data_IF_335923912899
#
_entry.id   IF_335923912899
#
_cell.length_a   1.000
_cell.length_b   1.000
_cell.length_c   1.000
_cell.angle_alpha   90.00
_cell.angle_beta   90.00
_cell.angle_gamma   90.00
#
_symmetry.space_group_name_H-M   'P 1'
#
loop_
_entity.id
_entity.type
_entity.pdbx_description
1 polymer ?
#
# COMPACT_ATOMS: atom_id res chain seq x y z
N UNK A 1 -20.83 14.55 -69.10
CA UNK A 1 -19.93 14.50 -67.79
C UNK A 1 -20.13 12.68 -67.65
N UNK A 2 -18.75 11.89 -67.79
CA UNK A 2 -18.22 11.19 -67.63
C UNK A 2 -18.97 10.72 -66.08
N UNK A 3 -19.21 9.08 -66.35
CA UNK A 3 -20.01 8.79 -65.28
C UNK A 3 -18.61 8.38 -64.24
N UNK A 4 -19.29 8.08 -62.40
CA UNK A 4 -18.98 7.88 -61.79
C UNK A 4 -17.78 6.53 -61.50
N UNK A 5 -16.77 6.22 -61.67
CA UNK A 5 -15.82 5.33 -61.34
C UNK A 5 -16.72 4.60 -60.45
N UNK A 6 -17.17 2.98 -60.83
CA UNK A 6 -17.48 2.11 -60.18
C UNK A 6 -16.77 1.78 -58.33
N UNK A 7 -15.35 1.84 -58.55
CA UNK A 7 -14.65 1.77 -57.50
C UNK A 7 -14.47 2.64 -56.23
N UNK A 8 -14.67 3.68 -56.35
CA UNK A 8 -15.21 4.93 -55.45
C UNK A 8 -16.62 4.17 -54.47
N UNK A 9 -17.06 3.89 -54.78
CA UNK A 9 -18.57 3.18 -54.51
C UNK A 9 -18.28 2.31 -53.52
N UNK A 10 -17.43 1.40 -53.35
CA UNK A 10 -16.82 0.70 -52.55
C UNK A 10 -16.16 1.35 -51.10
N UNK A 11 -16.50 0.99 -50.18
CA UNK A 11 -16.19 1.25 -48.68
C UNK A 11 -14.50 1.62 -48.78
N UNK A 12 -13.64 2.17 -48.13
CA UNK A 12 -11.86 1.98 -47.87
C UNK A 12 -11.83 0.33 -47.00
N UNK A 13 -10.71 -0.12 -47.65
CA UNK A 13 -10.60 -1.25 -47.21
C UNK A 13 -10.47 -1.28 -45.93
N UNK A 14 -10.90 -2.42 -45.17
CA UNK A 14 -10.79 -2.56 -43.40
C UNK A 14 -9.17 -2.58 -43.20
N UNK A 15 -8.90 -1.25 -42.74
CA UNK A 15 -7.92 -1.38 -42.10
C UNK A 15 -7.74 -1.65 -40.75
N UNK A 16 -7.10 -2.59 -40.29
CA UNK A 16 -7.08 -3.57 -39.13
C UNK A 16 -6.05 -2.61 -38.18
N UNK A 17 -6.28 -1.72 -37.34
CA UNK A 17 -5.31 -1.07 -36.50
C UNK A 17 -5.34 -2.01 -35.52
N UNK A 18 -3.88 -2.49 -35.18
CA UNK A 18 -3.56 -3.31 -33.75
C UNK A 18 -3.84 -2.16 -32.52
N UNK A 19 -4.75 -2.52 -31.33
CA UNK A 19 -4.51 -1.63 -29.97
C UNK A 19 -3.62 -1.50 -29.69
N UNK A 20 -2.94 -0.27 -29.15
CA UNK A 20 -2.10 0.08 -28.89
C UNK A 20 -1.69 -1.05 -27.05
N UNK A 21 -0.10 -1.66 -27.61
CA UNK A 21 0.52 -2.48 -26.41
C UNK A 21 0.93 -2.03 -25.79
N UNK A 22 0.57 -0.98 -24.99
CA UNK A 22 0.97 -0.58 -23.86
C UNK A 22 0.44 -1.21 -22.58
N UNK A 23 0.53 -2.13 -22.06
CA UNK A 23 0.80 -3.11 -20.88
C UNK A 23 1.17 -2.39 -19.65
N UNK A 24 0.21 -1.92 -18.95
CA UNK A 24 0.55 -1.19 -17.26
C UNK A 24 1.19 -2.16 -16.74
N UNK A 25 1.89 -1.34 -15.65
CA UNK A 25 2.97 -2.02 -14.75
C UNK A 25 1.75 -2.89 -13.87
N UNK A 26 2.35 -4.80 -14.22
CA UNK A 26 1.23 -5.17 -13.22
C UNK A 26 1.32 -5.60 -11.72
N UNK A 27 2.85 -4.50 -11.33
CA UNK A 27 2.73 -4.56 -9.67
C UNK A 27 2.42 -3.08 -9.45
N UNK A 28 1.84 -2.92 -8.12
CA UNK A 28 2.21 -1.37 -7.62
C UNK A 28 3.27 -1.46 -6.84
N UNK A 29 3.60 0.23 -7.72
CA UNK A 29 4.97 0.51 -7.13
C UNK A 29 5.32 1.02 -6.09
N UNK A 30 4.96 0.02 -5.11
CA UNK A 30 4.75 0.84 -3.40
C UNK A 30 6.46 0.71 -3.14
N UNK A 31 7.43 -0.17 -3.68
CA UNK A 31 9.19 0.39 -3.31
C UNK A 31 9.53 1.31 -3.87
N UNK A 32 8.46 2.08 -4.76
CA UNK A 32 9.29 3.42 -5.05
C UNK A 32 8.46 4.53 -4.45
N UNK A 33 7.57 4.24 -3.50
CA UNK A 33 6.97 5.63 -2.61
C UNK A 33 8.42 5.95 -1.14
N UNK A 34 8.42 7.53 -1.17
CA UNK A 34 9.15 7.65 -0.35
C UNK A 34 8.83 7.33 0.95
N UNK A 35 9.92 7.62 2.32
CA UNK A 35 9.71 6.51 3.53
C UNK A 35 8.33 7.51 3.97
N UNK A 36 7.95 8.85 4.18
CA UNK A 36 6.69 9.77 4.30
C UNK A 36 5.95 8.85 3.86
N UNK A 37 5.63 9.00 2.65
CA UNK A 37 4.45 8.74 1.62
C UNK A 37 4.00 7.31 2.05
N UNK A 38 5.01 6.09 2.42
CA UNK A 38 5.17 4.69 2.79
C UNK A 38 3.98 4.37 4.28
N UNK A 39 4.79 5.80 5.31
CA UNK A 39 3.73 6.06 6.85
C UNK A 39 2.35 6.24 6.60
N UNK A 40 2.19 7.41 5.49
CA UNK A 40 1.04 7.91 5.14
C UNK A 40 -0.15 6.73 5.07
N UNK A 41 0.64 5.67 3.81
CA UNK A 41 -0.07 4.60 2.78
C UNK A 41 -0.48 3.36 4.10
N UNK A 42 0.28 3.27 5.09
CA UNK A 42 0.25 2.47 6.20
C UNK A 42 -1.03 2.67 7.35
N UNK A 43 -1.01 4.23 7.50
CA UNK A 43 -1.73 5.51 8.47
C UNK A 43 -3.16 4.83 7.81
N UNK A 44 -3.39 4.89 6.26
CA UNK A 44 -4.69 5.01 5.60
C UNK A 44 -4.91 3.68 5.61
N UNK A 45 -4.30 2.52 5.51
CA UNK A 45 -4.64 0.71 5.79
C UNK A 45 -5.28 0.82 6.94
N UNK A 46 -4.31 1.17 8.16
CA UNK A 46 -5.14 1.05 9.70
C UNK A 46 -6.43 1.70 9.55
N UNK A 47 -6.92 2.98 9.08
CA UNK A 47 -8.31 3.64 8.91
C UNK A 47 -9.21 2.76 8.08
N UNK A 48 -8.28 2.12 7.57
CA UNK A 48 -9.78 1.22 6.99
C UNK A 48 -10.34 0.00 7.64
N UNK A 49 -10.09 -0.13 8.92
CA UNK A 49 -10.43 -1.21 10.32
C UNK A 49 -10.68 -0.38 11.40
N UNK A 50 -9.86 1.26 11.78
CA UNK A 50 -10.18 2.11 12.94
C UNK A 50 -10.51 3.45 12.53
N UNK A 51 -11.70 4.19 13.52
CA UNK A 51 -11.81 5.17 13.14
C UNK A 51 -10.95 5.97 13.01
N UNK A 52 -10.57 7.64 12.44
CA UNK A 52 -9.30 8.22 12.68
C UNK A 52 -9.09 8.75 14.35
N UNK A 53 -9.63 9.12 15.05
CA UNK A 53 -10.42 9.59 16.13
C UNK A 53 -9.56 8.40 17.16
N UNK A 54 -9.63 7.23 16.79
CA UNK A 54 -8.70 5.49 17.39
C UNK A 54 -6.96 5.56 17.33
N UNK A 55 -6.77 6.25 15.76
CA UNK A 55 -5.20 6.01 15.44
C UNK A 55 -4.41 7.07 15.89
N UNK A 56 -3.07 7.13 15.86
CA UNK A 56 -2.04 7.53 16.24
C UNK A 56 -0.97 7.18 16.16
N UNK A 57 0.22 7.89 15.78
CA UNK A 57 1.55 7.51 15.19
C UNK A 57 1.97 7.58 16.80
N UNK A 58 2.82 6.45 16.77
CA UNK A 58 3.78 6.03 18.10
C UNK A 58 4.99 7.00 17.98
N UNK A 59 4.88 8.05 19.27
CA UNK A 59 6.36 8.91 19.08
C UNK A 59 6.53 9.64 17.86
N UNK A 60 8.34 10.52 18.31
CA UNK A 60 8.94 11.37 17.06
C UNK A 60 9.84 10.59 16.91
N UNK A 61 10.48 11.02 15.55
CA UNK A 61 11.74 10.39 15.07
C UNK A 61 12.63 10.36 15.89
N UNK A 62 13.16 9.55 16.00
CA UNK A 62 14.68 9.24 17.45
C UNK A 62 14.53 8.63 18.86
N UNK A 63 13.28 8.68 19.61
CA UNK A 63 12.77 8.21 20.35
C UNK A 63 13.00 6.11 20.30
N UNK A 64 13.33 5.86 21.48
CA UNK A 64 12.82 4.49 21.35
C UNK A 64 11.16 3.41 21.37
N UNK A 65 10.95 3.82 20.12
CA UNK A 65 9.52 3.62 19.74
C UNK A 65 9.21 1.94 20.13
N UNK A 66 10.26 1.01 20.43
CA UNK A 66 10.06 -0.46 20.97
C UNK A 66 9.70 -1.27 19.35
N UNK A 67 9.53 -0.14 18.28
CA UNK A 67 9.32 -0.45 17.15
C UNK A 67 8.15 -0.34 16.38
N UNK A 68 6.82 0.06 17.62
CA UNK A 68 6.06 0.40 16.90
C UNK A 68 5.82 1.50 16.29
N UNK A 69 4.97 2.02 15.24
CA UNK A 69 4.40 2.95 14.19
C UNK A 69 3.57 3.41 14.35
N UNK A 70 2.26 2.57 14.67
CA UNK A 70 0.93 3.10 14.93
C UNK A 70 0.51 2.18 15.74
N UNK A 71 -0.50 2.67 16.43
CA UNK A 71 -1.40 1.98 17.42
C UNK A 71 -3.18 2.79 17.08
N UNK A 72 -3.97 1.76 17.47
CA UNK A 72 -4.90 2.15 17.21
C UNK A 72 -5.98 1.64 18.18
N UNK A 73 -6.70 2.02 19.16
CA UNK A 73 -7.46 2.04 20.50
C UNK A 73 -8.79 1.29 19.78
N UNK A 74 -9.43 0.01 20.49
CA UNK A 74 -10.68 -0.70 20.31
C UNK A 74 -11.31 -0.32 21.46
N UNK A 75 -12.84 -0.34 21.17
CA UNK A 75 -13.84 -0.47 21.88
C UNK A 75 -13.94 -1.51 23.30
N UNK A 76 -12.77 -2.59 22.98
CA UNK A 76 -12.78 -3.32 24.07
C UNK A 76 -11.66 -2.49 25.55
N UNK A 77 -11.26 -1.70 25.21
CA UNK A 77 -10.22 -0.89 25.96
C UNK A 77 -8.50 -1.48 25.51
N UNK A 78 -8.59 -2.23 24.66
CA UNK A 78 -7.35 -2.79 24.45
C UNK A 78 -6.79 -2.17 23.12
N UNK A 79 -5.22 -2.48 22.55
CA UNK A 79 -4.85 -1.50 21.18
C UNK A 79 -4.61 -2.97 20.47
N UNK A 80 -5.21 -1.99 19.14
CA UNK A 80 -3.84 -2.91 18.04
C UNK A 80 -2.31 -2.08 17.37
N UNK A 81 -1.69 -2.58 17.42
CA UNK A 81 -0.34 -2.07 17.24
C UNK A 81 0.16 -2.54 15.79
N UNK A 82 0.45 -1.34 15.15
CA UNK A 82 0.91 -1.79 14.17
C UNK A 82 2.41 -1.37 13.66
N UNK A 83 3.61 -2.67 13.30
CA UNK A 83 4.87 -2.51 12.53
C UNK A 83 5.36 -2.14 10.92
N UNK A 84 5.59 -1.12 10.59
CA UNK A 84 5.80 -0.25 9.42
C UNK A 84 7.15 -1.10 8.64
N UNK A 85 7.34 -1.94 8.43
CA UNK A 85 8.74 -1.91 7.58
C UNK A 85 8.69 -2.12 6.18
N UNK A 86 9.21 -0.99 5.71
CA UNK A 86 8.95 -1.05 4.17
C UNK A 86 10.53 -1.76 3.53
N UNK A 87 10.59 -3.16 3.85
CA UNK A 87 11.78 -3.95 3.30
C UNK A 87 11.24 -4.52 1.99
N UNK A 88 12.16 -4.76 1.19
CA UNK A 88 12.15 -5.72 -0.20
C UNK A 88 12.00 -7.02 0.18
N UNK A 89 13.23 -7.52 1.45
CA UNK A 89 12.91 -8.68 1.79
C UNK A 89 12.93 -8.70 3.47
N UNK A 90 12.76 -9.27 4.01
CA UNK A 90 12.60 -9.86 5.54
C UNK A 90 12.56 -11.14 5.64
N UNK A 91 13.90 -11.32 6.47
CA UNK A 91 13.74 -12.78 7.01
C UNK A 91 12.86 -13.44 7.98
N UNK A 92 13.14 -14.66 7.93
CA UNK A 92 12.21 -15.43 9.75
C UNK A 92 13.31 -15.16 10.86
N UNK A 93 14.27 -14.51 10.71
CA UNK A 93 15.20 -14.21 11.54
C UNK A 93 14.84 -12.98 12.28
N UNK A 94 14.60 -11.88 11.32
CA UNK A 94 14.09 -10.13 11.36
C UNK A 94 12.69 -10.50 11.99
N UNK A 95 12.08 -10.91 11.50
CA UNK A 95 10.78 -10.91 11.93
C UNK A 95 10.42 -11.62 13.11
N UNK A 96 11.19 -12.66 13.68
CA UNK A 96 11.32 -12.83 14.95
C UNK A 96 11.82 -11.94 15.98
N UNK A 97 13.11 -11.56 15.50
CA UNK A 97 13.14 -10.07 16.54
C UNK A 97 12.36 -9.33 16.54
N UNK A 98 11.74 -9.22 15.75
CA UNK A 98 10.62 -7.91 15.49
C UNK A 98 9.46 -8.34 16.72
N UNK A 99 9.62 -9.44 16.40
CA UNK A 99 7.95 -10.06 17.33
C UNK A 99 8.67 -9.76 19.01
N UNK A 100 9.62 -10.50 18.94
CA UNK A 100 9.98 -11.03 20.26
C UNK A 100 10.53 -9.28 20.96
N UNK A 101 10.90 -7.85 20.30
CA UNK A 101 10.60 -7.16 21.07
C UNK A 101 9.57 -5.78 21.45
N UNK A 102 8.24 -6.52 20.46
CA UNK A 102 7.26 -6.10 20.93
C UNK A 102 6.57 -7.00 22.04
N UNK A 103 6.83 -8.09 22.51
CA UNK A 103 5.93 -9.14 23.24
C UNK A 103 6.81 -8.79 24.69
N UNK A 104 8.25 -8.68 24.30
CA UNK A 104 9.05 -7.78 25.62
C UNK A 104 8.63 -6.34 26.00
N UNK A 105 7.79 -5.65 25.22
CA UNK A 105 7.20 -4.26 25.78
C UNK A 105 5.57 -4.15 26.66
N UNK A 106 5.59 -3.56 27.04
CA UNK A 106 4.38 -3.24 28.01
C UNK A 106 3.47 -2.94 26.91
N UNK A 107 3.46 -2.79 25.84
CA UNK A 107 1.98 -2.75 24.52
C UNK A 107 2.00 -3.96 24.66
N UNK A 108 2.78 -5.14 24.87
CA UNK A 108 1.88 -6.60 24.50
C UNK A 108 0.75 -6.52 25.65
N UNK A 109 1.06 -6.54 26.80
CA UNK A 109 -0.14 -6.48 27.77
C UNK A 109 -1.32 -5.53 27.58
N UNK A 110 -1.09 -4.29 26.80
CA UNK A 110 -2.44 -3.60 26.45
C UNK A 110 -2.90 -4.19 25.00
N UNK A 111 -2.19 -4.84 24.11
CA UNK A 111 -2.67 -5.08 23.10
C UNK A 111 -3.28 -6.31 23.02
N UNK A 112 -4.42 -6.88 21.93
CA UNK A 112 -4.95 -8.05 21.32
C UNK A 112 -4.81 -8.36 20.19
#
# INVERSE_FOLDING_TARGET
MPPLPAHLLVPPAAITVAPPVETKLHDLPLNKLRWEDFERLCLRLVQTRFTVEQCELYGVAGQQQLGIDIYARKNSGKYATYHCKRYQKLSSDELRKLVKLFRSSAWAAKSD
#
